data_IF_668657513983
#
_entry.id   IF_668657513983
#
_cell.length_a   1.000
_cell.length_b   1.000
_cell.length_c   1.000
_cell.angle_alpha   90.00
_cell.angle_beta   90.00
_cell.angle_gamma   90.00
#
_symmetry.space_group_name_H-M   'P 1'
#
loop_
_entity.id
_entity.type
_entity.pdbx_description
1 polymer ?
#
# COMPACT_ATOMS: atom_id res chain seq x y z
N UNK A 1 -2.89 30.87 -19.06
CA UNK A 1 -3.10 29.85 -18.99
C UNK A 1 -3.45 29.30 -17.64
N UNK A 2 -4.80 28.53 -17.46
CA UNK A 2 -5.45 28.26 -16.00
C UNK A 2 -4.37 26.72 -15.89
N UNK A 3 -4.24 27.34 -14.45
CA UNK A 3 -3.26 26.16 -13.47
C UNK A 3 -4.40 24.62 -13.29
N UNK A 4 -3.80 24.21 -13.80
CA UNK A 4 -4.82 22.49 -13.40
C UNK A 4 -4.75 22.43 -12.09
N UNK A 5 -5.88 22.80 -11.19
CA UNK A 5 -6.00 22.53 -10.12
C UNK A 5 -6.05 21.11 -9.74
N UNK A 6 -5.62 21.01 -8.44
CA UNK A 6 -5.21 19.34 -8.30
C UNK A 6 -6.56 19.14 -7.97
N UNK A 7 -7.01 18.16 -8.75
CA UNK A 7 -7.87 17.23 -8.38
C UNK A 7 -7.71 16.30 -6.94
N UNK A 8 -8.01 16.42 -5.71
CA UNK A 8 -7.88 16.08 -4.58
C UNK A 8 -9.16 14.91 -4.63
N UNK A 9 -9.81 14.65 -5.48
CA UNK A 9 -11.48 13.82 -5.30
C UNK A 9 -10.67 12.66 -5.60
N UNK A 10 -10.11 12.31 -5.98
CA UNK A 10 -9.18 10.67 -6.06
C UNK A 10 -9.15 10.23 -5.07
N UNK A 11 -8.85 10.65 -3.52
CA UNK A 11 -9.17 10.65 -2.38
C UNK A 11 -10.44 10.71 -1.91
N UNK A 12 -10.96 11.80 -2.22
CA UNK A 12 -12.49 11.93 -1.21
C UNK A 12 -13.40 10.80 -1.73
N UNK A 13 -14.09 9.79 -0.66
CA UNK A 13 -14.62 8.50 -1.00
C UNK A 13 -13.89 7.49 -0.58
N UNK A 14 -12.56 7.37 -0.24
CA UNK A 14 -11.98 5.88 -0.14
C UNK A 14 -11.56 5.92 1.39
N UNK A 15 -11.99 6.01 2.89
CA UNK A 15 -11.64 5.90 3.86
C UNK A 15 -10.58 5.32 3.93
N UNK A 16 -9.11 5.77 4.19
CA UNK A 16 -7.79 4.64 4.45
C UNK A 16 -8.09 4.06 5.62
N UNK A 17 -8.87 4.03 6.40
CA UNK A 17 -9.81 2.62 6.99
C UNK A 17 -10.40 1.84 6.91
N UNK A 18 -10.54 1.36 5.32
CA UNK A 18 -10.72 0.08 5.33
C UNK A 18 -9.16 -0.62 4.97
N UNK A 19 -8.43 0.05 4.66
CA UNK A 19 -6.91 -0.52 4.64
C UNK A 19 -6.39 -1.58 6.10
N UNK A 20 -7.13 -0.45 7.29
CA UNK A 20 -6.48 -1.24 8.64
C UNK A 20 -8.10 -1.72 9.37
N UNK A 21 -9.41 -1.47 8.98
CA UNK A 21 -10.43 -1.08 10.31
C UNK A 21 -11.42 -1.90 9.60
N UNK A 22 -11.86 -2.48 8.74
CA UNK A 22 -12.71 -3.47 8.12
C UNK A 22 -13.22 -4.44 9.30
N UNK A 23 -14.24 -4.89 9.66
CA UNK A 23 -14.77 -5.52 10.97
C UNK A 23 -14.00 -6.95 9.92
N UNK A 24 -13.20 -7.27 11.03
CA UNK A 24 -11.92 -8.40 11.39
C UNK A 24 -12.83 -9.71 11.11
N UNK A 25 -13.87 -9.98 11.84
CA UNK A 25 -15.10 -11.40 11.05
C UNK A 25 -15.57 -11.10 9.73
N UNK A 26 -15.45 -10.31 9.31
CA UNK A 26 -16.25 -9.93 7.46
C UNK A 26 -15.04 -10.46 6.54
N UNK A 27 -13.72 -9.92 7.06
CA UNK A 27 -12.43 -10.36 6.44
C UNK A 27 -12.43 -11.79 5.93
N UNK A 28 -12.85 -12.05 5.42
CA UNK A 28 -12.89 -13.60 4.51
C UNK A 28 -11.61 -13.27 3.68
N UNK A 29 -10.44 -12.25 3.15
CA UNK A 29 -9.50 -12.27 2.69
C UNK A 29 -8.61 -12.29 3.08
N UNK A 30 -7.59 -12.94 3.15
CA UNK A 30 -5.88 -12.78 4.01
C UNK A 30 -5.54 -11.87 3.30
N UNK A 31 -5.29 -10.89 2.32
CA UNK A 31 -4.65 -10.17 1.42
C UNK A 31 -5.52 -8.39 1.25
N UNK A 32 -5.38 -8.36 0.62
CA UNK A 32 -5.71 -6.56 0.01
C UNK A 32 -7.45 -6.69 -1.07
N UNK A 33 -8.42 -6.71 -0.55
CA UNK A 33 -9.79 -7.00 -1.76
C UNK A 33 -9.35 -5.59 -3.10
N UNK A 34 -10.06 -6.05 -3.84
CA UNK A 34 -9.86 -5.04 -4.59
C UNK A 34 -9.92 -3.58 -4.56
N UNK A 35 -11.06 -2.88 -3.62
CA UNK A 35 -11.47 -1.60 -2.87
C UNK A 35 -9.86 -0.96 -2.54
N UNK A 36 -9.04 -1.84 -1.57
CA UNK A 36 -7.92 -1.82 -0.95
C UNK A 36 -6.32 -1.28 -1.93
N UNK A 37 -6.62 -2.00 -2.60
CA UNK A 37 -5.66 -2.50 -3.78
C UNK A 37 -5.42 -1.29 -4.74
N UNK A 38 -6.77 -0.98 -4.78
CA UNK A 38 -7.20 0.23 -5.92
C UNK A 38 -7.08 1.97 -5.16
N UNK A 39 -6.64 1.81 -3.72
CA UNK A 39 -6.50 2.71 -3.21
C UNK A 39 -5.17 2.95 -2.80
N UNK A 40 -4.19 1.91 -2.73
CA UNK A 40 -2.60 1.42 -2.51
C UNK A 40 -2.43 2.19 -4.14
N UNK A 41 -3.17 2.02 -5.16
CA UNK A 41 -2.66 2.22 -6.47
C UNK A 41 -2.70 3.98 -6.75
N UNK A 42 -4.04 4.16 -5.74
CA UNK A 42 -4.01 6.02 -5.60
C UNK A 42 -3.15 6.66 -5.10
N UNK A 43 -2.56 5.69 -3.24
CA UNK A 43 -1.38 6.70 -2.86
C UNK A 43 -0.36 6.83 -3.51
N UNK A 44 0.53 6.02 -4.07
CA UNK A 44 1.03 5.53 -4.94
C UNK A 44 0.80 6.86 -6.06
N UNK A 45 0.08 6.69 -7.20
CA UNK A 45 -0.48 7.50 -7.95
C UNK A 45 0.17 9.45 -7.45
N UNK A 46 -0.75 9.72 -6.29
CA UNK A 46 -0.35 11.01 -5.61
C UNK A 46 1.27 11.47 -5.28
N UNK A 47 1.74 10.60 -4.49
CA UNK A 47 3.15 10.44 -4.47
C UNK A 47 3.99 10.88 -5.61
N UNK A 48 3.71 10.39 -6.62
CA UNK A 48 4.54 10.31 -7.65
C UNK A 48 4.16 11.82 -8.71
N UNK A 49 2.81 12.48 -8.22
CA UNK A 49 2.23 13.60 -9.13
C UNK A 49 2.27 14.40 -8.24
N UNK A 50 2.58 14.69 -6.85
CA UNK A 50 2.79 15.78 -6.58
C UNK A 50 4.40 16.30 -6.75
N UNK A 51 4.33 17.81 -6.42
CA UNK A 51 5.29 18.37 -6.92
C UNK A 51 5.68 19.09 -5.34
N UNK A 52 5.07 18.69 -4.46
CA UNK A 52 5.44 18.68 -2.83
C UNK A 52 6.22 17.60 -2.19
N UNK A 53 7.65 17.58 -1.88
CA UNK A 53 8.49 16.67 -1.03
C UNK A 53 7.65 15.84 -0.34
N UNK A 54 6.92 17.03 0.90
CA UNK A 54 6.45 16.48 2.30
C UNK A 54 5.02 15.97 1.55
N UNK A 55 4.09 16.20 0.48
CA UNK A 55 2.84 15.42 0.67
C UNK A 55 3.35 14.36 -0.11
N UNK A 56 4.13 14.12 -1.19
CA UNK A 56 4.84 13.03 -1.51
C UNK A 56 5.57 12.02 -0.59
N UNK A 57 6.26 12.31 0.75
CA UNK A 57 6.85 11.30 1.79
C UNK A 57 5.37 11.31 2.52
N UNK A 58 4.32 11.80 2.51
CA UNK A 58 2.88 11.74 3.67
C UNK A 58 2.42 10.28 2.95
N UNK A 59 2.02 10.42 1.79
CA UNK A 59 1.90 9.13 0.90
C UNK A 59 2.54 8.26 0.92
N UNK A 60 3.83 8.07 0.72
CA UNK A 60 4.90 7.01 0.86
C UNK A 60 4.47 6.50 2.39
N UNK A 61 4.86 7.48 3.61
CA UNK A 61 4.44 6.79 4.96
C UNK A 61 3.22 6.10 5.03
N UNK A 62 2.28 6.77 4.84
CA UNK A 62 0.68 6.47 4.48
C UNK A 62 0.54 4.83 3.84
N UNK A 63 1.07 4.82 2.97
CA UNK A 63 1.00 3.38 2.15
C UNK A 63 1.69 2.61 3.23
N UNK A 64 2.82 2.62 3.64
CA UNK A 64 3.52 1.89 4.70
C UNK A 64 3.10 1.43 5.77
N UNK A 65 2.64 2.63 6.51
CA UNK A 65 1.42 2.53 8.03
C UNK A 65 0.51 1.08 7.77
N UNK A 66 -0.49 1.82 6.65
CA UNK A 66 -1.62 0.92 5.79
C UNK A 66 -1.08 -0.56 5.79
N UNK A 67 -0.19 -0.82 5.20
CA UNK A 67 0.35 -2.16 5.38
C UNK A 67 0.78 -3.36 6.16
N UNK A 68 1.60 -2.20 6.86
CA UNK A 68 2.52 -2.34 8.44
C UNK A 68 0.99 -3.26 9.26
N UNK A 69 -0.52 -2.49 9.21
CA UNK A 69 -1.19 -1.83 9.74
C UNK A 69 -2.36 -3.57 9.63
N UNK A 70 -2.36 -4.10 8.13
CA UNK A 70 -2.96 -4.81 7.98
C UNK A 70 -2.31 -6.08 7.93
N UNK A 71 -0.75 -6.13 7.95
CA UNK A 71 -0.34 -7.44 8.24
C UNK A 71 0.01 -8.19 10.16
N UNK A 72 -0.39 -6.84 10.60
CA UNK A 72 -0.59 -6.81 12.01
C UNK A 72 -1.87 -7.89 12.28
N UNK A 73 -2.89 -7.07 12.06
CA UNK A 73 -4.54 -7.12 11.98
C UNK A 73 -4.56 -8.93 11.45
N UNK A 74 -3.86 -8.99 10.72
CA UNK A 74 -4.12 -10.55 10.10
C UNK A 74 -3.53 -11.73 11.34
N UNK A 75 -2.07 -11.14 11.57
CA UNK A 75 -1.35 -11.83 12.07
C UNK A 75 -1.97 -12.00 13.69
N UNK A 76 -2.31 -10.65 14.55
CA UNK A 76 -2.62 -11.15 15.73
C UNK A 76 -4.00 -11.34 16.30
N UNK A 77 -4.38 -10.18 15.77
CA UNK A 77 -6.50 -10.28 15.70
C UNK A 77 -6.90 -11.70 15.22
N UNK A 78 -6.79 -11.49 13.64
CA UNK A 78 -7.27 -12.92 13.16
C UNK A 78 -6.59 -13.67 13.39
N UNK A 79 -5.55 -13.81 14.26
CA UNK A 79 -4.99 -15.31 14.14
C UNK A 79 -4.44 -16.32 12.80
N UNK A 80 -4.44 -15.73 11.45
CA UNK A 80 -4.68 -16.67 10.34
C UNK A 80 -3.06 -17.06 10.04
N UNK A 81 -1.82 -16.65 10.77
CA UNK A 81 -0.59 -17.17 10.56
C UNK A 81 0.28 -16.51 11.57
N UNK A 82 0.98 -16.85 12.23
CA UNK A 82 1.98 -16.45 13.10
C UNK A 82 2.69 -15.50 12.25
N UNK A 83 3.18 -14.35 12.97
CA UNK A 83 3.66 -12.90 12.59
C UNK A 83 4.56 -12.66 11.92
N UNK A 84 5.74 -13.88 12.17
CA UNK A 84 6.85 -13.86 11.01
C UNK A 84 6.61 -14.50 9.61
N UNK A 85 5.24 -15.23 9.58
CA UNK A 85 4.68 -15.41 7.89
C UNK A 85 3.69 -14.43 7.26
N UNK A 86 3.53 -14.17 6.49
CA UNK A 86 2.54 -13.55 5.24
C UNK A 86 1.98 -14.58 4.57
N UNK A 87 0.55 -14.30 4.77
CA UNK A 87 -0.30 -15.38 3.90
C UNK A 87 0.33 -15.10 2.45
N UNK A 88 -0.06 -16.57 1.73
CA UNK A 88 0.22 -16.22 0.26
C UNK A 88 -0.74 -14.86 -0.62
N UNK A 89 -1.74 -14.64 0.09
CA UNK A 89 -2.74 -13.66 -0.62
C UNK A 89 -1.94 -12.14 -0.31
N UNK A 90 -1.39 -11.93 0.52
CA UNK A 90 -0.85 -11.05 0.76
C UNK A 90 0.30 -10.71 -0.04
N UNK A 91 1.10 -11.65 0.00
CA UNK A 91 2.32 -11.78 -0.47
C UNK A 91 2.04 -11.43 -2.54
N UNK A 92 1.18 -11.90 -3.04
CA UNK A 92 0.72 -11.73 -4.14
C UNK A 92 0.09 -10.10 -4.44
N UNK A 93 -0.53 -9.59 -3.24
CA UNK A 93 -0.87 -8.26 -3.45
C UNK A 93 0.08 -7.43 -3.36
N UNK A 94 0.99 -8.17 -2.92
CA UNK A 94 2.52 -7.34 -2.42
C UNK A 94 2.90 -7.16 -3.73
N UNK A 95 3.03 -8.12 -4.52
CA UNK A 95 3.95 -8.38 -5.89
C UNK A 95 3.17 -7.80 -7.15
N UNK A 96 1.61 -7.60 -6.53
CA UNK A 96 1.19 -6.63 -7.57
C UNK A 96 1.29 -5.22 -7.37
N UNK A 97 1.40 -4.77 -6.07
CA UNK A 97 2.24 -3.40 -5.89
C UNK A 97 3.44 -3.24 -6.39
N UNK A 98 4.38 -3.97 -6.36
CA UNK A 98 5.34 -3.86 -6.25
C UNK A 98 5.74 -4.14 -8.12
N UNK A 99 4.63 -4.66 -8.80
CA UNK A 99 5.15 -4.19 -10.63
C UNK A 99 4.05 -2.98 -10.92
N UNK A 100 3.22 -2.46 -9.70
CA UNK A 100 3.37 -1.47 -10.15
C UNK A 100 3.95 0.01 -10.06
N UNK A 101 4.46 -0.27 -8.92
CA UNK A 101 5.80 1.02 -8.44
C UNK A 101 6.90 1.00 -9.68
N UNK A 102 7.15 -0.64 -9.86
CA UNK A 102 8.49 -0.73 -11.22
C UNK A 102 7.31 0.06 -12.59
N UNK A 103 6.05 -0.41 -12.77
CA UNK A 103 5.75 0.29 -14.12
C UNK A 103 5.66 1.88 -13.59
N UNK A 104 5.45 2.56 -13.21
CA UNK A 104 5.22 4.06 -12.70
C UNK A 104 6.69 4.21 -12.72
N UNK A 105 7.81 3.46 -13.36
CA UNK A 105 9.16 3.88 -13.23
C UNK A 105 10.22 4.16 -12.39
N UNK A 106 9.69 3.56 -10.91
CA UNK A 106 10.70 3.09 -9.54
C UNK A 106 11.98 1.79 -9.88
N UNK A 107 12.97 2.24 -9.51
CA UNK A 107 13.73 1.18 -9.09
C UNK A 107 13.91 0.57 -8.07
N UNK A 108 14.30 -0.73 -7.91
CA UNK A 108 14.38 -0.96 -6.55
C UNK A 108 14.47 0.06 -5.23
N UNK A 109 15.66 0.57 -5.68
CA UNK A 109 16.35 1.11 -4.65
C UNK A 109 15.57 2.63 -4.29
N UNK A 110 14.67 3.20 -4.81
CA UNK A 110 13.70 4.13 -4.74
C UNK A 110 12.70 3.31 -3.58
N UNK A 111 12.33 2.24 -4.64
CA UNK A 111 10.73 1.82 -4.21
C UNK A 111 11.42 1.21 -2.06
N UNK A 112 12.55 0.85 -2.04
CA UNK A 112 13.29 0.55 -0.29
C UNK A 112 13.23 2.09 -0.25
N UNK A 113 14.02 3.22 -0.30
CA UNK A 113 13.75 4.20 -0.13
C UNK A 113 12.55 4.76 0.59
N UNK A 114 11.05 4.74 0.08
CA UNK A 114 10.01 5.39 0.15
C UNK A 114 9.54 4.00 1.03
N UNK A 115 9.26 3.06 1.01
CA UNK A 115 8.36 2.35 1.56
C UNK A 115 8.96 2.15 2.74
N UNK A 116 10.17 2.04 3.38
CA UNK A 116 11.27 1.72 4.46
C UNK A 116 10.56 0.74 5.34
N UNK A 117 9.38 -0.28 4.77
CA UNK A 117 9.05 -1.34 5.39
C UNK A 117 9.69 -3.13 4.95
N UNK A 118 10.75 -3.03 5.39
CA UNK A 118 11.66 -4.97 5.43
C UNK A 118 10.81 -5.61 5.21
N UNK A 119 10.01 -6.30 5.31
CA UNK A 119 8.55 -7.29 4.44
C UNK A 119 8.70 -7.05 3.23
N UNK A 120 7.59 -5.68 3.30
CA UNK A 120 7.20 -5.35 2.12
C UNK A 120 8.34 -5.36 0.66
N UNK A 121 9.44 -4.61 1.11
CA UNK A 121 10.33 -4.64 -0.06
C UNK A 121 10.99 -5.75 -0.53
N UNK A 122 11.44 -6.51 0.81
CA UNK A 122 11.80 -8.11 0.50
C UNK A 122 10.74 -8.61 -0.65
N UNK A 123 9.33 -8.94 -0.42
CA UNK A 123 8.65 -9.46 -1.23
C UNK A 123 8.40 -8.94 -2.32
N UNK A 124 8.92 -7.32 -2.95
CA UNK A 124 8.89 -6.70 -4.41
C UNK A 124 10.18 -7.04 -4.54
N UNK A 125 11.36 -7.27 -4.03
CA UNK A 125 12.80 -7.81 -4.82
C UNK A 125 12.56 -9.15 -4.99
N UNK A 126 11.98 -9.82 -4.46
CA UNK A 126 12.08 -11.43 -4.59
C UNK A 126 11.34 -11.56 -5.71
N UNK A 127 10.82 -10.46 -6.59
CA UNK A 127 10.25 -10.97 -7.83
C UNK A 127 11.15 -11.08 -8.96
N UNK A 128 11.89 -10.23 -8.43
CA UNK A 128 13.25 -9.88 -9.83
C UNK A 128 14.21 -10.93 -9.88
#
# INVERSE_FOLDING_TARGET
MLEQTQNSSVLDGIPLAYLVFYDPLERRKRGLDRVAMEACFAVVDMAMCTESIISADLCWRLLAVSLEGLQFCLAETVKLFKREQISIDLQMDIERLGRYLIKRGLSLEEIGEHIRVGWIFNTIAAMS
#
